data_IF_963306001744
#
_entry.id   IF_963306001744
#
_cell.length_a   1.000
_cell.length_b   1.000
_cell.length_c   1.000
_cell.angle_alpha   90.00
_cell.angle_beta   90.00
_cell.angle_gamma   90.00
#
_symmetry.space_group_name_H-M   'P 1'
#
loop_
_entity.id
_entity.type
_entity.pdbx_description
1 polymer ?
#
# COMPACT_ATOMS: atom_id res chain seq x y z
N UNK A 1 -15.05 -7.88 2.75
CA UNK A 1 -14.78 -6.85 1.79
C UNK A 1 -13.00 -6.03 2.23
N UNK A 2 -12.33 -6.16 2.11
CA UNK A 2 -10.97 -6.00 2.77
C UNK A 2 -10.96 -4.72 3.22
N UNK A 3 -10.38 -4.45 4.87
CA UNK A 3 -10.51 -3.43 5.20
C UNK A 3 -8.73 -2.35 5.02
N UNK A 4 -8.50 -1.54 5.52
CA UNK A 4 -7.26 -0.73 5.23
C UNK A 4 -6.07 -1.79 6.29
N UNK A 5 -6.63 -1.75 7.41
CA UNK A 5 -5.42 -3.12 7.89
C UNK A 5 -5.49 -4.09 7.12
N UNK A 6 -6.18 -4.44 6.65
CA UNK A 6 -5.78 -6.17 5.33
C UNK A 6 -4.57 -5.09 4.53
N UNK A 7 -5.18 -4.62 3.97
CA UNK A 7 -3.77 -3.84 2.94
C UNK A 7 -2.58 -3.41 3.79
N UNK A 8 -2.63 -2.65 4.54
CA UNK A 8 -1.59 -2.91 5.44
C UNK A 8 -0.44 -4.00 6.34
N UNK A 9 -0.95 -4.98 6.34
CA UNK A 9 -0.28 -6.06 6.67
C UNK A 9 -0.24 -6.84 5.18
N UNK A 10 -0.85 -6.48 4.22
CA UNK A 10 -1.04 -7.29 2.75
C UNK A 10 0.88 -6.50 2.41
N UNK A 11 0.93 -5.60 2.37
CA UNK A 11 2.04 -4.51 2.27
C UNK A 11 3.41 -4.97 2.93
N UNK A 12 3.57 -5.10 4.42
CA UNK A 12 4.16 -5.98 5.15
C UNK A 12 4.85 -7.33 4.65
N UNK A 13 3.57 -8.10 4.70
CA UNK A 13 4.00 -9.31 4.03
C UNK A 13 4.59 -9.31 2.88
N UNK A 14 4.62 -8.22 1.58
CA UNK A 14 5.56 -8.43 0.39
C UNK A 14 6.49 -7.87 0.63
N UNK A 15 6.85 -6.76 1.81
CA UNK A 15 8.47 -6.54 1.97
C UNK A 15 9.48 -7.78 2.56
N UNK A 16 8.38 -8.42 3.65
CA UNK A 16 9.28 -9.94 3.83
C UNK A 16 9.01 -10.83 3.06
N UNK A 17 8.37 -11.08 2.26
CA UNK A 17 8.53 -12.20 0.67
C UNK A 17 9.47 -11.69 -0.10
N UNK A 18 9.70 -10.20 -0.57
CA UNK A 18 10.57 -9.72 -1.24
C UNK A 18 12.23 -10.08 -0.92
N UNK A 19 12.60 -10.12 0.40
CA UNK A 19 13.69 -10.20 1.14
C UNK A 19 15.11 -9.73 0.19
N UNK A 20 14.58 -8.27 0.38
CA UNK A 20 15.93 -7.41 -0.59
C UNK A 20 16.13 -7.58 -1.77
N UNK A 21 15.45 -8.50 -2.27
CA UNK A 21 15.28 -8.98 -3.92
C UNK A 21 15.06 -7.01 -5.14
N UNK A 22 15.76 -6.50 -5.67
CA UNK A 22 15.47 -5.54 -6.01
C UNK A 22 15.57 -6.20 -7.70
N UNK A 23 15.45 -4.72 -8.61
CA UNK A 23 15.63 -4.13 -9.65
C UNK A 23 14.01 -4.11 -10.44
N UNK A 24 14.21 -3.43 -11.44
CA UNK A 24 12.83 -2.61 -12.24
C UNK A 24 11.84 -4.32 -12.72
N UNK A 25 12.92 -5.24 -13.26
CA UNK A 25 11.83 -6.90 -13.94
C UNK A 25 11.35 -7.40 -12.79
N UNK A 26 10.09 -7.31 -12.28
CA UNK A 26 9.70 -8.37 -10.83
C UNK A 26 8.30 -8.21 -10.97
N UNK A 27 7.91 -9.18 -10.03
CA UNK A 27 6.67 -9.55 -9.79
C UNK A 27 5.15 -8.40 -9.89
N UNK A 28 5.67 -6.96 -9.98
CA UNK A 28 4.67 -6.10 -9.58
C UNK A 28 4.63 -5.58 -10.82
N UNK A 29 6.01 -5.27 -12.06
CA UNK A 29 5.69 -4.36 -12.99
C UNK A 29 5.32 -6.04 -13.84
N UNK A 30 5.54 -7.00 -13.92
CA UNK A 30 4.70 -8.09 -14.53
C UNK A 30 3.74 -8.14 -14.37
N UNK A 31 2.99 -8.33 -13.24
CA UNK A 31 1.50 -8.10 -12.94
C UNK A 31 0.68 -7.09 -13.46
N UNK A 32 1.27 -5.99 -13.49
CA UNK A 32 0.85 -4.82 -13.98
C UNK A 32 0.45 -4.80 -15.56
N UNK A 33 1.47 -4.87 -16.23
CA UNK A 33 1.67 -5.30 -17.46
C UNK A 33 0.77 -6.27 -18.18
N UNK A 34 0.73 -7.18 -17.38
CA UNK A 34 0.02 -8.21 -17.80
C UNK A 34 -1.88 -8.26 -17.54
N UNK A 35 -2.26 -7.55 -16.83
CA UNK A 35 -3.35 -7.44 -16.55
C UNK A 35 -3.92 -5.97 -16.25
N UNK A 36 -3.20 -4.99 -16.37
CA UNK A 36 -3.79 -3.65 -16.21
C UNK A 36 -3.81 -2.77 -17.46
N UNK A 37 -2.05 -2.78 -17.73
CA UNK A 37 -1.71 -1.64 -19.15
C UNK A 37 -0.28 -2.39 -19.80
N UNK A 38 -0.27 -2.82 -20.61
CA UNK A 38 0.75 -3.20 -21.58
C UNK A 38 2.06 -2.31 -21.80
N UNK A 39 3.03 -2.08 -20.68
CA UNK A 39 3.40 -1.14 -20.87
C UNK A 39 5.34 -2.08 -20.71
N UNK A 40 5.22 -2.86 -20.83
CA UNK A 40 6.32 -3.33 -20.62
C UNK A 40 6.95 -3.80 -19.06
N UNK A 41 8.30 -4.50 -19.01
CA UNK A 41 8.32 -4.64 -17.10
C UNK A 41 9.53 -4.09 -16.58
N UNK A 42 10.15 -2.32 -17.69
CA UNK A 42 11.63 -2.12 -16.85
C UNK A 42 10.51 -0.46 -16.97
N UNK A 43 10.11 -0.27 -15.82
CA UNK A 43 9.57 1.30 -15.04
C UNK A 43 9.46 1.57 -13.87
N UNK A 44 9.30 2.21 -13.51
CA UNK A 44 9.22 3.14 -11.92
C UNK A 44 8.01 2.27 -11.51
N UNK A 45 8.14 1.31 -11.00
CA UNK A 45 6.63 0.42 -10.40
C UNK A 45 6.12 0.62 -8.70
N UNK A 46 6.48 1.87 -7.86
CA UNK A 46 6.33 2.42 -6.28
C UNK A 46 4.68 2.24 -7.26
N UNK A 47 3.82 2.62 -8.08
CA UNK A 47 2.27 2.65 -8.16
C UNK A 47 2.13 1.69 -8.66
N UNK A 48 2.64 0.49 -9.71
CA UNK A 48 2.25 -0.93 -9.46
C UNK A 48 2.38 -1.70 -8.49
N UNK A 49 3.18 -1.23 -7.41
CA UNK A 49 3.36 -1.61 -6.13
C UNK A 49 2.07 -1.58 -4.98
N UNK A 50 1.39 -0.22 -4.88
CA UNK A 50 -0.08 -0.12 -4.52
C UNK A 50 -0.97 -0.73 -5.47
N UNK A 51 -1.04 -0.83 -6.31
CA UNK A 51 -2.21 -1.19 -7.49
C UNK A 51 -2.07 -3.03 -7.32
N UNK A 52 -0.59 -3.55 -6.91
CA UNK A 52 -0.70 -4.96 -6.89
C UNK A 52 -1.38 -5.20 -5.39
N UNK A 53 -0.97 -4.64 -4.43
CA UNK A 53 -1.08 -4.83 -3.15
C UNK A 53 -2.50 -4.74 -3.04
N UNK A 54 -3.59 -3.52 -3.22
CA UNK A 54 -4.65 -3.28 -3.11
C UNK A 54 -5.71 -4.71 -3.59
N UNK A 55 -5.04 -4.75 -5.04
CA UNK A 55 -5.81 -6.03 -5.63
C UNK A 55 -5.46 -7.27 -5.09
N UNK A 56 -4.68 -7.95 -4.67
CA UNK A 56 -4.71 -8.59 -3.99
C UNK A 56 -5.49 -8.94 -2.41
N UNK A 57 -5.94 -7.71 -2.10
CA UNK A 57 -6.66 -7.86 -0.97
C UNK A 57 -7.99 -7.75 -1.52
N UNK A 58 -8.52 -7.78 -3.07
CA UNK A 58 -9.91 -7.63 -3.35
C UNK A 58 -10.47 -6.20 -3.43
N UNK A 59 -9.54 -5.18 -2.88
CA UNK A 59 -10.34 -3.72 -3.37
C UNK A 59 -10.61 -3.43 -4.48
N UNK A 60 -11.56 -3.28 -5.08
CA UNK A 60 -12.04 -2.65 -6.31
C UNK A 60 -11.23 -1.54 -6.86
N UNK A 61 -10.94 -1.13 -8.37
CA UNK A 61 -10.91 -0.17 -8.99
C UNK A 61 -11.77 1.31 -8.48
N UNK A 62 -12.84 1.03 -8.46
CA UNK A 62 -13.93 2.27 -7.58
C UNK A 62 -13.57 2.75 -6.13
N UNK A 63 -12.74 1.89 -5.33
CA UNK A 63 -12.32 2.74 -4.31
C UNK A 63 -10.58 3.00 -4.29
N UNK A 64 -9.55 1.96 -5.07
CA UNK A 64 -8.18 2.52 -5.65
C UNK A 64 -8.08 2.46 -7.23
N UNK A 65 -8.10 3.36 -7.58
CA UNK A 65 -7.21 3.32 -9.17
C UNK A 65 -6.20 2.24 -9.67
N UNK A 66 -6.00 0.91 -10.73
CA UNK A 66 -4.56 1.07 -11.03
C UNK A 66 -4.11 2.53 -11.95
N UNK A 67 -3.25 2.47 -11.05
CA UNK A 67 -2.37 3.32 -12.02
C UNK A 67 -0.28 3.22 -11.93
N UNK A 68 0.23 3.38 -12.73
CA UNK A 68 1.42 3.65 -12.72
C UNK A 68 2.03 4.67 -12.89
N UNK A 69 1.41 6.16 -12.72
CA UNK A 69 1.82 7.31 -13.11
C UNK A 69 1.21 8.37 -11.47
N UNK A 70 1.63 8.33 -10.76
CA UNK A 70 1.46 9.56 -9.09
C UNK A 70 0.45 9.98 -9.46
N UNK A 71 0.56 11.15 -10.39
CA UNK A 71 -0.52 12.29 -10.45
C UNK A 71 -1.69 11.58 -10.97
N UNK A 72 -2.30 10.55 -11.74
CA UNK A 72 -2.80 10.01 -12.48
C UNK A 72 -3.67 9.60 -10.64
N UNK A 73 -3.07 9.07 -10.08
CA UNK A 73 -3.50 8.88 -8.64
C UNK A 73 -4.22 10.11 -7.61
N UNK A 74 -3.63 11.26 -8.32
CA UNK A 74 -3.55 11.96 -7.17
C UNK A 74 -4.60 13.32 -7.57
N UNK A 75 -4.95 13.13 -9.04
CA UNK A 75 -6.26 13.75 -9.71
C UNK A 75 -7.33 12.65 -9.62
N UNK A 76 -7.16 11.55 -9.29
CA UNK A 76 -8.31 10.79 -9.35
C UNK A 76 -8.90 10.31 -7.92
N UNK A 77 -8.26 11.07 -6.61
CA UNK A 77 -8.50 10.86 -5.90
C UNK A 77 -9.32 12.28 -4.74
N UNK A 78 -8.10 13.54 -5.62
CA UNK A 78 -8.48 15.01 -5.72
C UNK A 78 -10.00 14.89 -5.96
N UNK A 79 -10.53 14.49 -7.08
CA UNK A 79 -11.82 14.74 -7.79
C UNK A 79 -13.15 13.43 -7.05
N UNK A 80 -12.82 12.75 -6.52
CA UNK A 80 -13.49 11.75 -5.62
C UNK A 80 -13.53 11.98 -3.96
N UNK A 81 -12.92 13.59 -3.81
CA UNK A 81 -13.09 14.05 -2.92
C UNK A 81 -12.22 13.42 -1.31
N UNK A 82 -11.30 12.49 -2.08
CA UNK A 82 -10.80 11.29 -1.16
C UNK A 82 -9.03 12.37 -0.88
N UNK A 83 -9.09 13.65 -1.23
CA UNK A 83 -7.29 13.47 -0.92
C UNK A 83 -6.75 14.42 -0.04
N UNK A 84 -6.18 14.23 1.09
CA UNK A 84 -5.98 15.28 1.95
C UNK A 84 -4.34 15.97 1.76
N UNK A 85 -4.00 16.95 1.65
CA UNK A 85 -2.58 17.62 1.40
C UNK A 85 -2.24 17.37 2.94
N UNK A 86 -0.75 17.39 3.14
CA UNK A 86 -0.07 17.36 4.14
C UNK A 86 -0.01 18.78 4.98
N UNK A 87 -0.54 19.86 4.57
CA UNK A 87 -1.23 20.98 5.49
C UNK A 87 -2.74 20.08 6.42
N UNK A 88 -3.63 19.35 5.92
CA UNK A 88 -4.50 19.25 6.74
C UNK A 88 -3.61 18.03 7.37
N UNK A 89 -3.06 17.22 7.23
CA UNK A 89 -2.53 16.45 7.87
C UNK A 89 -2.04 16.86 9.61
N UNK A 90 -0.89 18.06 8.92
CA UNK A 90 -0.12 18.82 9.74
C UNK A 90 -0.68 19.23 11.33
N UNK A 91 -2.30 19.82 10.24
CA UNK A 91 -2.99 21.05 11.52
C UNK A 91 -3.85 19.64 12.06
N UNK A 92 -4.26 18.55 11.71
CA UNK A 92 -5.11 17.84 12.47
C UNK A 92 -6.15 17.98 11.65
N UNK A 93 -6.75 18.43 10.46
CA UNK A 93 -7.89 18.32 10.08
C UNK A 93 -8.03 16.95 9.55
N UNK A 94 -6.86 16.26 8.73
CA UNK A 94 -6.74 15.03 8.75
C UNK A 94 -6.12 14.27 9.82
N UNK A 95 -6.37 13.03 10.13
CA UNK A 95 -5.07 12.40 10.88
C UNK A 95 -5.21 11.26 9.73
N UNK A 96 -3.95 10.55 9.61
CA UNK A 96 -3.76 9.52 8.80
C UNK A 96 -4.18 8.03 9.36
N UNK A 97 -4.71 6.79 8.50
CA UNK A 97 -5.13 5.32 8.94
C UNK A 97 -3.79 4.71 8.44
N UNK A 98 -4.01 3.41 9.11
CA UNK A 98 -3.32 1.74 8.18
C UNK A 98 -4.03 1.75 6.99
N UNK A 99 -3.41 1.64 5.97
CA UNK A 99 -3.77 1.42 4.51
C UNK A 99 -4.04 2.94 3.61
N UNK A 100 -4.33 3.80 4.29
CA UNK A 100 -4.10 5.16 3.35
C UNK A 100 -2.65 5.01 2.73
N UNK A 101 -3.01 6.08 1.33
CA UNK A 101 -1.74 6.07 0.43
C UNK A 101 -1.11 7.13 0.57
N UNK A 102 -0.12 7.00 0.76
CA UNK A 102 0.88 8.48 0.87
C UNK A 102 0.97 8.82 -0.85
N UNK A 103 1.08 10.05 -0.91
CA UNK A 103 1.26 10.41 -2.20
C UNK A 103 2.27 11.71 -2.57
N UNK A 104 3.02 12.03 -3.70
CA UNK A 104 3.93 12.98 -4.15
C UNK A 104 3.95 12.94 -5.50
N UNK A 105 4.24 13.59 -6.70
CA UNK A 105 4.32 13.60 -7.93
C UNK A 105 5.13 12.78 -8.25
N UNK A 106 6.08 11.96 -7.66
CA UNK A 106 7.04 10.52 -8.32
C UNK A 106 6.99 9.61 -7.58
N UNK A 107 6.10 9.68 -5.90
CA UNK A 107 6.22 8.40 -5.37
C UNK A 107 5.28 8.37 -4.55
N UNK A 108 4.88 6.83 -4.29
CA UNK A 108 3.59 6.73 -3.49
C UNK A 108 4.08 5.44 -2.64
N UNK A 109 3.35 4.86 -1.67
CA UNK A 109 2.92 3.38 -1.06
C UNK A 109 1.94 3.83 0.13
N UNK A 110 2.04 2.74 0.55
CA UNK A 110 1.33 2.24 1.76
C UNK A 110 1.59 3.21 2.86
N UNK A 111 0.24 3.62 3.96
CA UNK A 111 0.66 3.60 4.89
C UNK A 111 0.20 2.63 5.78
N UNK A 112 1.28 2.19 6.59
CA UNK A 112 1.47 0.54 7.23
C UNK A 112 0.85 0.76 8.76
N UNK A 113 1.42 1.91 9.59
CA UNK A 113 0.84 2.42 10.97
C UNK A 113 1.30 3.89 11.20
N UNK A 114 0.48 4.28 12.20
CA UNK A 114 0.54 5.50 12.37
C UNK A 114 1.10 5.94 13.96
N UNK A 115 1.86 7.00 14.01
CA UNK A 115 2.63 6.59 16.21
C UNK A 115 2.52 8.03 16.14
N UNK A 116 2.07 8.56 17.07
CA UNK A 116 2.00 10.30 17.02
C UNK A 116 2.18 11.22 16.20
N UNK A 117 3.21 11.93 15.80
CA UNK A 117 3.00 12.62 14.66
C UNK A 117 3.65 12.29 13.48
N UNK A 118 4.20 10.96 13.00
CA UNK A 118 4.07 10.35 12.04
C UNK A 118 3.41 8.96 11.62
N UNK A 119 3.92 8.29 10.41
CA UNK A 119 3.31 7.51 10.13
C UNK A 119 4.74 6.50 9.28
N UNK A 120 4.38 5.34 9.33
CA UNK A 120 5.14 4.35 8.73
C UNK A 120 4.83 3.59 7.50
N UNK A 121 5.50 3.78 5.95
CA UNK A 121 4.84 3.31 4.63
C UNK A 121 6.00 1.98 4.66
N UNK A 122 4.96 1.65 3.47
CA UNK A 122 5.71 0.25 3.02
C UNK A 122 5.77 0.76 1.32
N UNK A 123 7.01 0.76 0.68
CA UNK A 123 6.71 1.66 -0.62
C UNK A 123 7.56 0.49 -1.54
N UNK A 124 6.91 0.22 -2.86
CA UNK A 124 8.06 -0.31 -4.09
C UNK A 124 8.65 0.51 -4.83
N UNK A 125 9.73 0.22 -5.27
CA UNK A 125 10.86 1.14 -5.90
C UNK A 125 11.19 1.61 -5.03
N UNK A 126 11.50 1.49 -4.06
CA UNK A 126 12.43 2.78 -3.06
C UNK A 126 13.37 1.88 -2.33
N UNK A 127 14.72 2.30 -1.29
CA UNK A 127 16.02 2.02 -1.00
C UNK A 127 16.69 1.43 -2.08
N UNK A 128 17.97 0.40 -1.64
CA UNK A 128 18.77 -0.03 -2.27
C UNK A 128 19.62 0.85 -3.23
N UNK A 129 20.60 0.84 -4.61
CA UNK A 129 20.58 1.76 -5.11
C UNK A 129 20.05 2.06 -6.58
N UNK A 130 20.17 2.72 -7.64
CA UNK A 130 19.52 3.41 -8.36
C UNK A 130 19.37 1.88 -9.26
N UNK A 131 20.12 1.12 -9.28
CA UNK A 131 19.96 0.00 -10.28
C UNK A 131 18.89 -1.41 -9.81
N UNK A 132 18.77 -0.90 -8.39
CA UNK A 132 18.72 -2.29 -7.38
C UNK A 132 17.43 -1.34 -6.54
N UNK A 133 16.51 -1.38 -7.06
CA UNK A 133 15.34 -1.05 -6.36
C UNK A 133 14.69 -2.23 -5.61
N UNK A 134 13.76 -1.86 -4.22
CA UNK A 134 13.47 -3.05 -3.63
C UNK A 134 11.87 -2.61 -3.20
N UNK A 135 11.14 -3.41 -2.46
CA UNK A 135 10.17 -2.70 -1.19
C UNK A 135 11.02 -3.11 -0.20
N UNK A 136 10.76 -1.51 0.16
CA UNK A 136 11.51 -0.92 1.15
C UNK A 136 10.13 -0.33 2.56
N UNK A 137 10.82 0.37 3.99
CA UNK A 137 10.07 1.03 5.00
C UNK A 137 10.55 2.20 4.93
N UNK A 138 9.68 3.18 5.01
CA UNK A 138 10.19 4.63 5.74
C UNK A 138 9.22 5.18 6.82
N UNK A 139 9.99 6.18 7.87
CA UNK A 139 9.09 6.95 9.06
C UNK A 139 8.94 8.15 8.21
N UNK A 140 7.76 8.72 8.19
CA UNK A 140 7.67 9.98 8.03
C UNK A 140 7.12 11.05 9.19
N UNK A 141 7.62 11.91 9.65
CA UNK A 141 6.69 13.37 10.58
C UNK A 141 5.89 13.71 9.50
N UNK A 142 4.74 13.95 10.41
CA UNK A 142 3.47 14.94 9.69
C UNK A 142 4.03 16.54 8.93
N UNK A 143 5.27 16.77 9.56
CA UNK A 143 5.47 18.14 9.14
C UNK A 143 6.74 17.94 7.97
N UNK A 144 7.60 17.29 8.95
CA UNK A 144 8.70 17.20 8.41
C UNK A 144 8.84 15.96 6.69
N UNK A 145 8.17 15.23 6.81
CA UNK A 145 7.82 14.00 6.06
C UNK A 145 8.21 14.11 4.13
N UNK A 146 8.67 14.07 3.55
CA UNK A 146 8.84 14.39 2.14
C UNK A 146 7.59 13.95 1.15
N UNK A 147 6.21 14.01 1.77
CA UNK A 147 5.08 13.39 1.01
C UNK A 147 4.34 15.14 1.05
N UNK A 148 3.14 14.89 -0.05
CA UNK A 148 2.15 16.24 -0.75
C UNK A 148 0.75 15.54 -0.34
N UNK A 149 0.73 14.63 -0.07
CA UNK A 149 -1.14 14.35 -0.12
C UNK A 149 -0.97 12.93 1.00
N UNK A 150 -1.91 12.89 1.32
CA UNK A 150 -2.59 11.21 1.44
C UNK A 150 -4.03 11.34 1.31
N UNK A 151 -3.76 9.90 0.29
CA UNK A 151 -5.06 9.16 -0.34
C UNK A 151 -5.89 8.58 1.09
N UNK A 152 -7.26 8.87 1.65
CA UNK A 152 -8.15 7.84 2.11
C UNK A 152 -9.18 7.06 0.99
N UNK A 153 -8.61 5.72 0.74
CA UNK A 153 -9.66 5.21 0.09
C UNK A 153 -11.20 4.49 0.50
N UNK A 154 -11.58 4.82 1.56
CA UNK A 154 -12.66 4.66 2.32
C UNK A 154 -13.16 3.32 2.03
N UNK A 155 -12.06 2.28 2.81
CA UNK A 155 -11.93 0.75 2.30
C UNK A 155 -14.39 0.84 3.26
N UNK A 156 -14.65 -0.47 2.77
CA UNK A 156 -16.41 -0.75 3.60
C UNK A 156 -16.55 -1.06 4.71
N UNK A 157 -15.19 -1.15 5.75
CA UNK A 157 -15.14 -1.45 7.15
C UNK A 157 -14.46 0.04 7.76
N UNK A 158 -15.10 0.79 7.76
CA UNK A 158 -15.69 1.43 8.95
C UNK A 158 -15.54 1.22 10.40
N UNK A 159 -14.53 0.62 10.75
CA UNK A 159 -14.40 0.28 11.88
C UNK A 159 -13.57 1.19 12.85
N UNK A 160 -14.66 2.38 13.29
CA UNK A 160 -14.24 3.28 14.46
C UNK A 160 -13.05 3.02 15.27
N UNK A 161 -12.03 3.60 14.67
CA UNK A 161 -11.31 3.79 14.92
C UNK A 161 -10.86 3.87 16.80
N UNK A 162 -11.02 2.94 17.69
CA UNK A 162 -10.77 3.10 19.06
C UNK A 162 -9.62 2.41 18.52
N UNK A 163 -8.42 2.59 19.18
CA UNK A 163 -6.84 2.44 19.18
C UNK A 163 -6.78 1.49 20.58
N UNK A 164 -7.74 0.25 20.26
CA UNK A 164 -7.39 -0.82 20.97
C UNK A 164 -5.47 -1.70 20.69
N UNK A 165 -5.07 -2.19 22.14
CA UNK A 165 -3.80 -2.91 21.57
C UNK A 165 -4.46 -4.55 21.33
N UNK A 166 -4.31 -4.65 20.21
CA UNK A 166 -4.37 -5.64 19.80
C UNK A 166 -3.93 -7.22 20.68
N UNK A 167 -4.60 -8.13 21.04
CA UNK A 167 -4.34 -9.19 21.99
C UNK A 167 -4.37 -10.38 21.01
N UNK A 168 -3.25 -10.73 21.60
CA UNK A 168 -2.64 -11.99 20.55
C UNK A 168 -3.51 -12.97 19.86
N UNK A 169 -5.05 -12.98 20.66
CA UNK A 169 -6.03 -13.85 20.18
C UNK A 169 -6.18 -13.88 18.80
N UNK A 170 -6.29 -12.41 18.33
CA UNK A 170 -6.16 -12.04 16.86
C UNK A 170 -5.54 -12.82 15.52
N UNK A 171 -4.02 -12.75 16.34
CA UNK A 171 -2.85 -13.35 15.61
C UNK A 171 -3.14 -14.68 15.39
N UNK A 172 -4.04 -15.81 15.89
CA UNK A 172 -3.88 -16.89 16.13
C UNK A 172 -5.27 -17.16 15.02
N UNK A 173 -5.94 -16.67 14.70
CA UNK A 173 -6.76 -16.56 14.04
C UNK A 173 -6.99 -16.50 12.16
N UNK A 174 -5.64 -15.65 12.11
CA UNK A 174 -5.33 -15.53 10.69
C UNK A 174 -4.38 -16.73 10.29
N UNK A 175 -3.43 -17.58 11.02
CA UNK A 175 -2.98 -18.35 10.82
C UNK A 175 -3.69 -19.88 10.57
N UNK A 176 -4.54 -20.02 10.91
CA UNK A 176 -6.01 -21.11 10.47
C UNK A 176 -6.25 -20.72 9.08
N UNK A 177 -6.29 -19.59 8.80
CA UNK A 177 -7.16 -19.38 7.49
C UNK A 177 -6.03 -20.00 6.18
N UNK A 178 -4.47 -19.47 6.59
CA UNK A 178 -3.63 -19.43 5.70
C UNK A 178 -3.13 -21.16 5.71
N UNK A 179 -3.11 -21.93 6.44
CA UNK A 179 -3.08 -23.37 6.28
C UNK A 179 -4.43 -23.80 5.81
N UNK A 180 -5.09 -23.51 5.67
CA UNK A 180 -6.22 -24.27 4.74
C UNK A 180 -6.01 -23.39 3.03
N UNK A 181 -5.51 -22.36 2.96
CA UNK A 181 -5.54 -22.30 1.72
C UNK A 181 -4.12 -23.35 0.58
N UNK A 182 -3.32 -23.42 1.70
CA UNK A 182 -2.23 -24.32 1.42
C UNK A 182 -2.10 -25.52 0.49
N UNK A 183 -3.04 -26.37 1.22
CA UNK A 183 -4.05 -27.58 0.89
C UNK A 183 -4.38 -28.10 -0.57
N UNK A 184 -5.31 -26.64 -1.27
CA UNK A 184 -5.92 -26.57 -1.91
C UNK A 184 -4.68 -26.54 -3.55
N UNK A 185 -3.70 -26.26 -3.10
CA UNK A 185 -2.89 -25.81 -4.41
C UNK A 185 -1.88 -27.18 -4.96
N UNK A 186 -1.80 -28.35 -4.06
CA UNK A 186 -0.69 -29.14 -4.32
C UNK A 186 -1.39 -30.40 -4.73
N UNK A 187 -2.02 -30.41 -5.66
CA UNK A 187 -2.63 -31.28 -6.21
C UNK A 187 -2.91 -30.85 -8.00
N UNK A 188 -1.59 -30.51 -9.15
CA UNK A 188 -1.68 -30.36 -10.33
C UNK A 188 0.05 -30.58 -10.29
N UNK A 189 0.36 -31.60 -10.74
CA UNK A 189 1.27 -31.81 -11.65
C UNK A 189 1.61 -32.69 -13.08
#
# INVERSE_FOLDING_TARGET
MSSGFDVAERARKEMQEIGGKCGNNNKYTHWYSDNVENIGYNFWWCAAFVSYVVRQCGVPTSIVPNYSYCPNCIDWARRNGRLHSKHQVTNGTYTPHAGDIFLREGHTGIIVSVSGNSFTTVEGNTGGTSNCRTVGSHTWSFSGGNYDYVFNPEYSDKSNGTSSSGSMESYMYSEKFIRRRKRTYSCME
#
